data_IF_663114644987
#
_entry.id   IF_663114644987
#
_cell.length_a   1.000
_cell.length_b   1.000
_cell.length_c   1.000
_cell.angle_alpha   90.00
_cell.angle_beta   90.00
_cell.angle_gamma   90.00
#
_symmetry.space_group_name_H-M   'P 1'
#
loop_
_entity.id
_entity.type
_entity.pdbx_description
1 polymer ?
#
# COMPACT_ATOMS: atom_id res chain seq x y z
N UNK A 1 -17.33 14.30 -6.98
CA UNK A 1 -17.68 13.25 -8.16
C UNK A 1 -18.54 11.92 -7.30
N UNK A 2 -19.58 11.22 -8.65
CA UNK A 2 -20.33 10.59 -7.81
C UNK A 2 -19.72 9.43 -8.29
N UNK A 3 -19.03 8.57 -7.49
CA UNK A 3 -18.42 7.21 -8.26
C UNK A 3 -20.01 6.17 -8.06
N UNK A 4 -19.72 5.02 -9.12
CA UNK A 4 -20.27 3.74 -8.29
C UNK A 4 -19.51 3.29 -8.22
N UNK A 5 -20.43 2.04 -7.33
CA UNK A 5 -19.41 0.99 -6.28
C UNK A 5 -19.85 0.07 -6.61
N UNK A 6 -18.57 -0.79 -7.35
CA UNK A 6 -18.60 -2.28 -7.45
C UNK A 6 -18.07 -3.29 -6.85
N UNK A 7 -18.45 -3.84 -6.35
CA UNK A 7 -18.18 -5.36 -5.70
C UNK A 7 -17.11 -6.41 -5.98
N UNK A 8 -16.19 -6.70 -5.68
CA UNK A 8 -16.25 -8.21 -6.55
C UNK A 8 -15.98 -9.12 -5.55
N UNK A 9 -16.64 -10.02 -5.85
CA UNK A 9 -17.40 -11.39 -4.96
C UNK A 9 -16.97 -12.74 -5.73
N UNK A 10 -16.73 -13.54 -4.94
CA UNK A 10 -16.67 -15.27 -5.36
C UNK A 10 -16.99 -16.18 -4.82
N UNK A 11 -16.70 -16.56 -3.51
CA UNK A 11 -17.11 -18.05 -2.84
C UNK A 11 -17.27 -17.94 -1.33
N UNK A 12 -17.73 -16.27 -0.87
CA UNK A 12 -17.46 -15.89 0.38
C UNK A 12 -18.76 -14.96 1.06
N UNK A 13 -19.90 -16.19 1.30
CA UNK A 13 -20.96 -15.63 1.75
C UNK A 13 -21.44 -14.44 2.82
N UNK A 14 -20.48 -14.99 3.87
CA UNK A 14 -20.08 -14.03 5.11
C UNK A 14 -19.48 -13.09 4.90
N UNK A 15 -18.81 -13.18 4.21
CA UNK A 15 -17.73 -11.80 3.98
C UNK A 15 -18.38 -10.64 3.30
N UNK A 16 -19.20 -11.14 2.47
CA UNK A 16 -19.93 -10.46 1.40
C UNK A 16 -21.48 -9.89 1.79
N UNK A 17 -21.93 -10.36 2.85
CA UNK A 17 -22.82 -10.21 3.66
C UNK A 17 -22.53 -8.83 4.51
N UNK A 18 -21.43 -8.97 5.11
CA UNK A 18 -21.00 -7.87 6.22
C UNK A 18 -20.50 -6.76 5.37
N UNK A 19 -19.47 -6.87 4.16
CA UNK A 19 -19.09 -5.74 3.72
C UNK A 19 -20.96 -4.92 3.29
N UNK A 20 -21.91 -6.04 2.03
CA UNK A 20 -23.38 -5.27 1.91
C UNK A 20 -23.69 -4.59 3.28
N UNK A 21 -23.52 -5.22 4.61
CA UNK A 21 -24.16 -4.47 6.14
C UNK A 21 -23.26 -3.27 6.26
N UNK A 22 -22.19 -3.13 5.89
CA UNK A 22 -21.12 -1.39 5.89
C UNK A 22 -21.87 -1.04 5.30
N UNK A 23 -21.97 -1.20 3.88
CA UNK A 23 -22.23 -0.45 2.57
C UNK A 23 -23.87 -0.03 2.85
N UNK A 24 -24.62 -0.68 3.58
CA UNK A 24 -26.05 -0.12 3.73
C UNK A 24 -26.00 1.57 5.14
N UNK A 25 -24.89 1.20 5.95
CA UNK A 25 -24.55 2.28 6.74
C UNK A 25 -23.68 3.91 5.72
N UNK A 26 -23.53 3.91 4.77
CA UNK A 26 -22.74 5.12 4.33
C UNK A 26 -23.71 5.87 4.59
N UNK A 27 -22.45 7.13 4.40
CA UNK A 27 -23.11 8.43 4.83
C UNK A 27 -22.49 9.17 3.24
N UNK A 28 -23.69 10.37 2.99
CA UNK A 28 -23.18 10.90 1.41
C UNK A 28 -23.68 10.34 0.59
N UNK A 29 -24.43 8.94 0.45
CA UNK A 29 -24.74 8.28 -1.02
C UNK A 29 -25.68 8.96 -1.42
N UNK A 30 -26.35 9.37 -2.54
CA UNK A 30 -27.55 9.59 -3.30
C UNK A 30 -27.44 9.18 -4.71
N UNK A 31 -28.21 8.55 -5.38
CA UNK A 31 -28.50 8.04 -6.59
C UNK A 31 -26.97 7.05 -7.14
N UNK A 32 -26.80 6.30 -6.29
CA UNK A 32 -25.21 5.97 -6.68
C UNK A 32 -25.90 4.38 -6.91
N UNK A 33 -25.18 4.07 -8.40
CA UNK A 33 -24.85 2.66 -8.89
C UNK A 33 -24.42 1.77 -8.19
N UNK A 34 -24.78 0.69 -7.65
CA UNK A 34 -24.27 -0.07 -6.80
C UNK A 34 -23.97 -1.39 -7.97
N UNK A 35 -22.60 -2.36 -8.22
CA UNK A 35 -22.67 -3.61 -8.91
C UNK A 35 -21.85 -4.43 -8.11
N UNK A 36 -22.57 -5.72 -7.71
CA UNK A 36 -22.35 -6.87 -7.22
C UNK A 36 -21.68 -7.96 -8.48
N UNK A 37 -20.38 -8.11 -8.64
CA UNK A 37 -19.84 -8.48 -9.68
C UNK A 37 -19.37 -10.28 -8.68
N UNK A 38 -19.81 -10.93 -9.41
CA UNK A 38 -19.82 -12.40 -8.69
C UNK A 38 -19.13 -13.74 -9.81
N UNK A 39 -17.75 -13.70 -9.20
CA UNK A 39 -16.76 -14.96 -10.61
C UNK A 39 -17.57 -16.33 -10.00
N UNK A 40 -17.50 -16.95 -11.37
CA UNK A 40 -18.34 -18.50 -11.18
C UNK A 40 -17.37 -19.59 -10.68
N UNK A 41 -17.58 -20.10 -9.57
CA UNK A 41 -17.36 -21.38 -9.11
C UNK A 41 -17.62 -21.43 -7.60
N UNK A 42 -16.83 -22.41 -7.27
CA UNK A 42 -16.46 -22.34 -5.64
C UNK A 42 -17.74 -22.87 -5.05
N UNK A 43 -17.67 -23.81 -3.63
CA UNK A 43 -18.45 -24.53 -3.46
C UNK A 43 -20.12 -23.58 -2.68
N UNK A 44 -19.74 -22.39 -2.49
CA UNK A 44 -20.92 -21.59 -1.88
C UNK A 44 -20.96 -20.44 -2.47
N UNK A 45 -21.08 -21.21 -3.89
CA UNK A 45 -21.31 -20.18 -4.98
C UNK A 45 -22.97 -19.88 -5.23
N UNK A 46 -24.09 -20.53 -5.63
CA UNK A 46 -24.99 -20.47 -5.37
C UNK A 46 -25.54 -19.34 -3.90
N UNK A 47 -25.40 -20.03 -2.82
CA UNK A 47 -25.25 -18.94 -1.38
C UNK A 47 -24.69 -17.77 -1.72
N UNK A 48 -23.59 -17.52 -2.19
CA UNK A 48 -23.24 -15.87 -2.56
C UNK A 48 -24.06 -15.12 -3.59
N UNK A 49 -25.01 -15.69 -4.34
CA UNK A 49 -25.55 -15.01 -5.14
C UNK A 49 -26.97 -14.91 -4.75
N UNK A 50 -27.43 -15.88 -3.90
CA UNK A 50 -28.65 -15.10 -2.71
C UNK A 50 -28.17 -14.33 -2.00
N UNK A 51 -27.09 -14.01 -1.43
CA UNK A 51 -26.76 -12.90 -0.76
C UNK A 51 -26.79 -11.53 -1.70
N UNK A 52 -26.11 -11.28 -2.95
CA UNK A 52 -26.43 -10.06 -3.31
C UNK A 52 -27.59 -10.08 -4.08
N UNK A 53 -28.29 -11.05 -4.19
CA UNK A 53 -29.75 -10.58 -5.11
C UNK A 53 -30.51 -10.33 -3.91
N UNK A 54 -30.79 -10.76 -2.75
CA UNK A 54 -31.46 -10.45 -1.63
C UNK A 54 -31.13 -8.84 -1.14
N UNK A 55 -29.87 -8.49 -0.90
CA UNK A 55 -29.31 -6.99 -0.20
C UNK A 55 -30.24 -6.07 -0.96
N UNK A 56 -31.24 -5.22 -0.27
CA UNK A 56 -31.77 -4.22 -0.57
C UNK A 56 -30.89 -2.70 -0.98
N UNK A 57 -30.36 -2.02 -1.56
CA UNK A 57 -29.93 -0.90 -1.96
C UNK A 57 -30.62 0.74 -1.83
N UNK A 58 -30.53 1.36 -0.79
CA UNK A 58 -31.60 2.53 -0.66
C UNK A 58 -31.17 3.35 -1.47
N UNK A 59 -29.74 3.10 -1.91
CA UNK A 59 -29.58 4.49 -2.43
C UNK A 59 -29.44 4.79 -4.23
N UNK A 60 -29.63 3.75 -4.98
CA UNK A 60 -29.99 3.88 -6.08
C UNK A 60 -30.01 2.95 -6.68
N UNK A 61 -30.09 2.55 -8.35
CA UNK A 61 -30.35 1.01 -8.49
C UNK A 61 -28.87 0.49 -8.26
N UNK A 62 -29.04 -0.84 -8.11
CA UNK A 62 -28.24 -2.44 -7.77
C UNK A 62 -28.78 -2.67 -9.38
N UNK A 63 -26.88 -3.48 -9.04
CA UNK A 63 -27.30 -4.60 -10.55
C UNK A 63 -26.39 -5.56 -9.99
N UNK A 64 -26.73 -7.19 -10.39
CA UNK A 64 -25.46 -8.10 -9.77
C UNK A 64 -25.43 -9.01 -11.06
N UNK A 65 -23.86 -8.69 -11.44
CA UNK A 65 -23.69 -9.78 -12.35
C UNK A 65 -22.74 -10.66 -12.08
N UNK A 66 -23.24 -12.18 -12.53
CA UNK A 66 -23.17 -12.89 -12.34
C UNK A 66 -22.07 -14.02 -13.52
N UNK A 67 -20.59 -14.26 -13.36
CA UNK A 67 -19.88 -14.87 -14.43
C UNK A 67 -20.35 -16.14 -14.62
N UNK A 68 -20.49 -16.51 -16.08
CA UNK A 68 -20.95 -17.68 -16.58
C UNK A 68 -19.96 -19.38 -16.68
N UNK A 69 -18.76 -18.43 -16.53
CA UNK A 69 -17.35 -19.25 -16.32
C UNK A 69 -15.91 -18.40 -15.59
N UNK A 70 -15.27 -19.45 -14.81
CA UNK A 70 -14.16 -18.72 -14.10
C UNK A 70 -13.79 -17.75 -14.66
N UNK A 71 -13.22 -16.26 -14.68
CA UNK A 71 -12.26 -15.19 -14.99
C UNK A 71 -10.59 -15.42 -14.24
N UNK A 72 -11.08 -15.83 -13.40
CA UNK A 72 -10.13 -15.98 -12.45
C UNK A 72 -9.19 -14.41 -11.77
N UNK A 73 -8.75 -14.39 -10.58
CA UNK A 73 -8.41 -13.39 -10.02
C UNK A 73 -8.31 -11.84 -10.68
N UNK A 74 -7.10 -12.35 -11.29
CA UNK A 74 -6.79 -10.51 -12.75
C UNK A 74 -7.64 -10.72 -13.02
N UNK A 75 -8.09 -11.12 -13.96
CA UNK A 75 -9.43 -11.03 -14.94
C UNK A 75 -10.82 -10.11 -14.52
N UNK A 76 -10.97 -11.16 -13.12
CA UNK A 76 -12.40 -10.62 -12.95
C UNK A 76 -12.22 -9.56 -12.21
N UNK A 77 -11.38 -8.98 -11.28
CA UNK A 77 -10.85 -7.72 -10.82
C UNK A 77 -10.48 -6.86 -11.73
N UNK A 78 -10.22 -6.92 -12.95
CA UNK A 78 -9.69 -5.99 -14.26
C UNK A 78 -11.17 -5.55 -14.55
N UNK A 79 -11.74 -6.62 -15.31
CA UNK A 79 -13.40 -6.34 -15.73
C UNK A 79 -14.11 -5.66 -15.19
N UNK A 80 -14.17 -6.19 -13.65
CA UNK A 80 -14.72 -5.14 -12.58
C UNK A 80 -14.01 -3.46 -12.87
N UNK A 81 -13.00 -3.11 -13.01
CA UNK A 81 -12.47 -2.11 -12.71
C UNK A 81 -12.79 -1.20 -14.23
N UNK A 82 -13.15 -2.24 -15.58
CA UNK A 82 -13.08 -2.02 -16.63
C UNK A 82 -14.65 -1.33 -16.43
N UNK A 83 -15.77 -0.95 -16.03
CA UNK A 83 -16.84 -0.53 -15.18
C UNK A 83 -17.07 0.38 -15.14
N UNK A 84 -15.68 1.17 -14.96
CA UNK A 84 -15.49 2.88 -15.01
C UNK A 84 -15.63 3.28 -16.37
N UNK A 85 -15.43 2.63 -17.60
CA UNK A 85 -15.82 3.06 -18.63
C UNK A 85 -17.36 3.71 -18.75
N UNK A 86 -18.50 2.53 -18.34
CA UNK A 86 -19.73 3.02 -18.24
C UNK A 86 -19.76 4.13 -16.83
N UNK A 87 -19.03 4.21 -16.00
CA UNK A 87 -19.48 5.33 -14.63
C UNK A 87 -18.76 6.30 -14.94
N UNK A 88 -17.55 6.47 -15.05
CA UNK A 88 -16.39 7.45 -15.76
C UNK A 88 -16.02 7.41 -14.06
N UNK A 89 -16.33 6.79 -12.95
CA UNK A 89 -15.59 6.69 -11.96
C UNK A 89 -16.30 5.48 -10.89
N UNK A 90 -15.18 5.23 -9.74
CA UNK A 90 -15.85 3.93 -9.92
C UNK A 90 -14.86 3.59 -8.19
N UNK A 91 -15.71 3.17 -7.26
CA UNK A 91 -15.11 2.54 -5.94
C UNK A 91 -15.26 1.34 -6.23
N UNK A 92 -13.61 0.26 -5.94
CA UNK A 92 -13.73 -0.91 -6.09
C UNK A 92 -13.14 -1.51 -4.60
N UNK A 93 -14.39 -2.47 -4.26
CA UNK A 93 -14.26 -3.22 -3.39
C UNK A 93 -14.15 -4.84 -3.12
N UNK A 94 -13.04 -5.38 -3.00
CA UNK A 94 -13.51 -6.96 -2.47
C UNK A 94 -13.99 -7.68 -1.46
N UNK A 95 -14.54 -8.46 -1.79
CA UNK A 95 -15.69 -9.23 -0.30
C UNK A 95 -15.32 -9.21 1.02
N UNK A 96 -14.44 -8.99 1.23
CA UNK A 96 -14.00 -9.27 2.49
C UNK A 96 -13.69 -8.07 3.35
N UNK A 97 -13.74 -7.18 2.95
CA UNK A 97 -13.93 -5.53 3.32
C UNK A 97 -14.60 -5.17 4.71
N UNK A 98 -14.64 -4.37 5.08
CA UNK A 98 -15.65 -3.40 5.76
C UNK A 98 -15.53 -1.94 5.74
N UNK A 99 -16.42 -1.37 5.54
CA UNK A 99 -16.03 0.15 5.05
C UNK A 99 -16.70 1.28 6.33
N UNK A 100 -16.11 2.01 6.61
CA UNK A 100 -16.45 3.29 7.48
C UNK A 100 -18.05 3.79 6.67
N UNK A 101 -18.80 4.12 7.35
CA UNK A 101 -19.75 5.43 7.02
C UNK A 101 -19.85 6.33 6.43
N UNK A 102 -18.25 7.04 6.46
CA UNK A 102 -17.60 7.99 5.70
C UNK A 102 -16.85 7.49 4.32
N UNK A 103 -16.59 6.65 4.01
CA UNK A 103 -16.05 5.97 3.04
C UNK A 103 -16.05 6.30 1.57
N UNK A 104 -17.81 6.03 1.12
CA UNK A 104 -17.73 6.77 0.23
C UNK A 104 -17.77 8.69 0.00
N UNK A 105 -18.19 9.39 0.70
CA UNK A 105 -17.78 10.44 1.12
C UNK A 105 -16.27 11.10 0.38
N UNK A 106 -15.46 10.45 1.58
CA UNK A 106 -13.93 10.44 1.13
C UNK A 106 -13.35 10.18 -0.06
N UNK A 107 -14.14 8.50 -0.66
CA UNK A 107 -13.78 8.65 -2.22
C UNK A 107 -14.35 9.44 -2.98
N UNK A 108 -15.16 10.18 -3.32
CA UNK A 108 -15.98 10.96 -3.81
C UNK A 108 -15.44 12.53 -4.08
N UNK A 109 -14.86 12.82 -2.62
CA UNK A 109 -14.50 14.12 -2.74
C UNK A 109 -12.43 14.14 -2.86
N UNK A 110 -12.32 12.68 -2.84
CA UNK A 110 -10.75 12.56 -3.49
C UNK A 110 -10.42 12.54 -5.03
N UNK A 111 -11.47 11.50 -5.54
CA UNK A 111 -11.65 10.99 -6.95
C UNK A 111 -11.32 12.91 -7.76
N UNK A 112 -12.28 14.13 -6.79
CA UNK A 112 -13.06 15.12 -7.52
C UNK A 112 -11.76 16.37 -7.61
N UNK A 113 -10.67 15.70 -6.49
CA UNK A 113 -9.68 16.77 -6.00
C UNK A 113 -8.74 16.11 -7.56
N UNK A 114 -8.51 14.86 -7.06
CA UNK A 114 -7.03 14.45 -8.03
C UNK A 114 -8.07 14.14 -9.78
N UNK A 115 -8.59 14.10 -9.88
CA UNK A 115 -9.62 14.00 -11.30
C UNK A 115 -8.31 14.19 -12.66
N UNK A 116 -8.05 15.28 -12.26
CA UNK A 116 -7.33 16.12 -13.66
C UNK A 116 -5.66 16.09 -13.33
N UNK A 117 -5.12 15.34 -12.46
CA UNK A 117 -3.39 15.41 -11.74
C UNK A 117 -2.96 14.13 -12.57
N UNK A 118 -2.01 14.01 -13.52
CA UNK A 118 -1.75 12.96 -14.27
C UNK A 118 -0.92 12.35 -13.71
N UNK A 119 -0.32 12.52 -12.43
CA UNK A 119 0.44 11.48 -11.57
C UNK A 119 -0.25 10.75 -10.55
N UNK A 120 -1.25 10.85 -10.23
CA UNK A 120 -2.29 10.07 -9.45
C UNK A 120 -2.80 8.81 -10.24
N UNK A 121 -2.96 7.61 -9.91
CA UNK A 121 -3.66 6.39 -10.44
C UNK A 121 -4.37 5.78 -10.29
N UNK A 122 -4.71 6.52 -8.45
CA UNK A 122 -6.01 6.06 -8.05
C UNK A 122 -6.03 6.52 -6.30
N UNK A 123 -7.31 6.11 -5.49
CA UNK A 123 -7.24 6.62 -4.35
C UNK A 123 -6.99 5.24 -3.47
N UNK A 124 -6.68 5.14 -1.79
CA UNK A 124 -6.62 4.15 -1.23
C UNK A 124 -8.01 4.49 -0.35
N UNK A 125 -8.67 3.43 0.11
CA UNK A 125 -9.77 3.60 1.13
C UNK A 125 -8.67 2.89 2.45
N UNK A 126 -7.77 2.38 2.55
CA UNK A 126 -6.99 1.43 3.61
C UNK A 126 -6.11 3.01 3.86
N UNK A 127 -5.50 3.06 5.35
CA UNK A 127 -4.73 3.73 5.95
C UNK A 127 -3.36 2.41 6.21
N UNK A 128 -2.26 2.24 5.64
CA UNK A 128 -1.27 1.67 5.95
C UNK A 128 -0.55 1.91 7.69
N UNK A 129 -0.29 0.69 7.88
CA UNK A 129 0.31 0.94 9.80
C UNK A 129 1.46 0.47 9.96
N UNK A 130 2.17 -0.39 8.68
CA UNK A 130 3.03 -1.50 8.62
C UNK A 130 3.98 -1.19 7.25
N UNK A 131 5.37 -1.57 7.31
CA UNK A 131 6.32 -1.69 6.43
C UNK A 131 6.09 -3.00 5.46
N UNK A 132 5.63 -3.05 3.96
CA UNK A 132 5.53 -4.43 3.95
C UNK A 132 6.55 -5.52 3.28
N UNK A 133 7.34 -5.02 3.64
CA UNK A 133 8.63 -5.92 3.26
C UNK A 133 9.35 -6.11 4.79
N UNK A 134 9.34 -5.40 5.95
CA UNK A 134 9.67 -6.01 7.22
C UNK A 134 8.83 -5.84 8.12
N UNK A 135 7.12 -5.96 7.99
CA UNK A 135 6.30 -6.00 8.97
C UNK A 135 6.26 -5.37 10.04
N UNK A 136 7.49 -4.03 9.98
CA UNK A 136 7.75 -3.20 11.07
C UNK A 136 6.60 -2.17 11.35
N UNK A 137 6.30 -1.76 11.99
CA UNK A 137 5.70 -0.51 12.40
C UNK A 137 5.62 1.16 11.14
N UNK A 138 4.88 1.40 9.92
CA UNK A 138 4.74 2.24 9.18
C UNK A 138 4.20 3.50 10.00
N UNK A 139 4.69 4.66 9.59
CA UNK A 139 3.86 5.86 10.35
C UNK A 139 4.03 7.12 9.29
N UNK A 140 3.44 7.31 8.25
CA UNK A 140 3.29 8.40 7.19
C UNK A 140 4.06 9.51 7.64
N UNK A 141 4.73 10.67 7.66
CA UNK A 141 5.26 11.39 8.02
C UNK A 141 4.03 13.05 7.74
N UNK A 142 4.12 13.28 9.03
CA UNK A 142 2.63 14.05 9.27
C UNK A 142 2.94 15.68 8.76
N UNK A 143 2.49 16.02 7.91
CA UNK A 143 1.98 17.23 6.93
C UNK A 143 0.73 18.04 7.48
N UNK A 144 0.63 18.85 6.83
CA UNK A 144 -0.83 19.95 6.95
C UNK A 144 -1.89 19.15 6.28
N UNK A 145 -1.39 17.86 5.31
CA UNK A 145 -2.62 17.22 4.55
C UNK A 145 -3.56 15.66 5.46
N UNK A 146 -4.34 15.48 5.16
CA UNK A 146 -5.22 14.41 5.42
C UNK A 146 -4.73 13.16 4.89
N UNK A 147 -3.82 13.09 3.75
CA UNK A 147 -3.55 12.31 2.82
C UNK A 147 -2.00 12.06 2.76
N UNK A 148 -1.54 10.87 2.17
CA UNK A 148 0.15 10.73 1.82
C UNK A 148 -0.12 10.08 0.41
N UNK A 149 0.85 9.57 -0.14
CA UNK A 149 1.10 9.56 -1.51
C UNK A 149 2.27 8.70 -1.88
N UNK A 150 1.82 7.04 -2.42
CA UNK A 150 2.67 5.90 -2.34
C UNK A 150 2.48 5.32 -3.85
N UNK A 151 3.69 5.21 -4.44
CA UNK A 151 4.07 4.42 -5.67
C UNK A 151 3.60 2.52 -5.11
N UNK A 152 2.27 1.90 -4.57
CA UNK A 152 2.06 1.20 -4.17
C UNK A 152 0.75 1.22 -4.41
N UNK A 153 -0.37 0.39 -5.46
CA UNK A 153 -1.73 0.22 -5.15
C UNK A 153 -2.36 -0.68 -4.42
N UNK A 154 -2.95 -0.43 -3.49
CA UNK A 154 -2.99 -0.82 -2.12
C UNK A 154 -4.63 -1.96 -2.59
N UNK A 155 -4.82 -3.05 -2.31
CA UNK A 155 -6.07 -3.82 -2.77
C UNK A 155 -7.21 -3.67 -1.55
N UNK A 156 -7.09 -3.22 -0.19
CA UNK A 156 -8.26 -3.14 0.20
C UNK A 156 -8.80 -1.83 0.27
N UNK A 157 -9.92 -1.74 -1.17
CA UNK A 157 -10.45 -0.94 -1.21
C UNK A 157 -9.57 0.49 -2.07
N UNK A 158 -10.53 0.80 -3.56
CA UNK A 158 -9.47 1.48 -4.33
C UNK A 158 -10.88 1.86 -4.94
N UNK A 159 -10.01 3.19 -5.45
CA UNK A 159 -11.38 4.41 -6.22
C UNK A 159 -10.42 4.76 -7.28
N UNK A 160 -10.52 4.95 -8.65
CA UNK A 160 -10.63 5.80 -9.50
C UNK A 160 -11.26 6.55 -10.90
N UNK A 161 -10.82 7.32 -11.32
CA UNK A 161 -11.68 7.70 -12.55
C UNK A 161 -11.18 7.02 -13.86
N UNK A 162 -12.15 7.40 -14.95
CA UNK A 162 -11.87 6.39 -16.60
C UNK A 162 -10.28 6.99 -16.47
N UNK A 163 -9.67 7.77 -17.04
CA UNK A 163 -8.62 8.42 -17.20
C UNK A 163 -7.57 7.85 -16.19
N UNK A 164 -7.97 7.43 -14.91
CA UNK A 164 -6.46 6.85 -14.37
C UNK A 164 -6.51 5.64 -14.50
N UNK A 165 -8.03 5.21 -15.11
CA UNK A 165 -7.77 3.00 -15.29
C UNK A 165 -7.33 3.22 -16.55
N UNK A 166 -7.19 3.90 -17.58
CA UNK A 166 -7.08 4.13 -19.12
C UNK A 166 -6.04 4.29 -19.06
N UNK A 167 -4.71 5.30 -18.46
CA UNK A 167 -3.47 5.08 -18.27
C UNK A 167 -3.13 3.28 -18.20
N UNK A 168 -4.03 2.73 -16.91
CA UNK A 168 -3.08 1.49 -16.62
C UNK A 168 -3.36 0.78 -17.74
N UNK A 169 -4.58 0.85 -18.04
CA UNK A 169 -4.90 -0.06 -19.50
C UNK A 169 -3.98 0.27 -20.49
N UNK A 170 -3.73 1.20 -20.85
CA UNK A 170 -2.96 1.24 -21.87
C UNK A 170 -1.41 0.79 -21.24
N UNK A 171 -0.95 0.72 -20.23
CA UNK A 171 0.58 0.52 -20.19
C UNK A 171 0.27 -1.34 -19.95
N UNK A 172 -0.83 -1.80 -19.24
CA UNK A 172 -0.88 -3.26 -19.17
C UNK A 172 -1.13 -3.68 -20.69
N UNK A 173 -1.70 -3.44 -21.82
CA UNK A 173 -1.72 -3.53 -23.06
C UNK A 173 -0.37 -4.01 -23.73
N UNK A 174 0.91 -2.89 -23.27
CA UNK A 174 2.42 -3.58 -23.87
C UNK A 174 3.48 -3.67 -22.91
N UNK A 175 2.97 -4.19 -21.30
CA UNK A 175 3.64 -4.65 -20.68
C UNK A 175 3.94 -5.86 -20.55
N UNK A 176 5.39 -5.94 -20.14
CA UNK A 176 5.83 -7.90 -19.48
C UNK A 176 5.60 -7.28 -17.98
N UNK A 177 4.76 -8.34 -17.65
CA UNK A 177 4.03 -8.31 -16.27
C UNK A 177 4.50 -8.46 -15.29
N UNK A 178 5.59 -9.78 -15.59
CA UNK A 178 6.46 -10.46 -14.61
C UNK A 178 7.00 -9.40 -14.16
N UNK A 179 7.59 -9.34 -12.60
CA UNK A 179 7.92 -8.70 -11.92
C UNK A 179 9.95 -9.35 -12.53
N UNK A 180 10.63 -8.45 -12.86
CA UNK A 180 12.09 -8.86 -12.95
C UNK A 180 13.66 -7.98 -12.09
N UNK A 181 14.52 -8.24 -12.03
CA UNK A 181 15.69 -7.77 -10.96
C UNK A 181 15.54 -6.48 -11.55
N UNK A 182 15.59 -5.83 -12.99
CA UNK A 182 15.52 -4.92 -13.69
C UNK A 182 14.44 -3.86 -12.89
N UNK A 183 13.42 -4.42 -12.91
CA UNK A 183 12.49 -3.03 -12.17
C UNK A 183 12.91 -2.90 -10.92
N UNK A 184 12.89 -1.21 -10.32
CA UNK A 184 12.94 -0.71 -9.61
C UNK A 184 12.34 -0.96 -8.50
N UNK A 185 12.41 -2.16 -8.10
CA UNK A 185 11.37 -2.74 -7.23
C UNK A 185 11.86 -3.56 -5.97
N UNK A 186 11.34 -4.06 -5.03
CA UNK A 186 11.85 -5.05 -3.86
C UNK A 186 11.61 -6.67 -4.40
N UNK A 187 13.31 -7.40 -4.10
CA UNK A 187 13.08 -8.57 -5.09
C UNK A 187 11.76 -9.28 -4.87
N UNK A 188 11.07 -9.44 -3.11
CA UNK A 188 10.08 -9.96 -3.09
C UNK A 188 8.94 -9.84 -3.58
N UNK A 189 8.55 -8.87 -4.29
CA UNK A 189 7.39 -8.42 -5.88
C UNK A 189 7.63 -9.80 -6.41
N UNK A 190 8.98 -10.65 -6.97
CA UNK A 190 9.25 -11.66 -7.54
C UNK A 190 8.28 -13.03 -7.10
N UNK A 191 8.29 -13.16 -5.49
CA UNK A 191 8.05 -14.54 -4.65
C UNK A 191 6.19 -14.30 -4.69
N UNK A 192 5.41 -13.14 -5.41
CA UNK A 192 3.91 -13.27 -5.45
C UNK A 192 3.16 -14.07 -6.10
N UNK A 193 2.51 -15.28 -6.54
CA UNK A 193 1.84 -15.64 -7.35
C UNK A 193 1.30 -14.85 -8.72
N UNK A 194 1.46 -15.32 -9.93
CA UNK A 194 1.68 -14.86 -11.28
C UNK A 194 -0.23 -14.34 -11.38
N UNK A 195 -1.06 -15.40 -10.52
CA UNK A 195 -2.45 -14.99 -10.48
C UNK A 195 -2.79 -14.08 -9.41
N UNK A 196 -2.00 -13.08 -8.85
CA UNK A 196 -2.07 -11.81 -7.56
C UNK A 196 -1.80 -11.00 -8.84
N UNK A 197 -2.73 -9.41 -8.59
CA UNK A 197 -2.09 -8.44 -9.35
C UNK A 197 -1.58 -7.50 -8.82
N UNK A 198 -1.28 -7.66 -7.34
CA UNK A 198 -0.95 -6.70 -6.99
C UNK A 198 0.45 -6.02 -7.05
N UNK A 199 1.31 -7.19 -7.42
CA UNK A 199 2.81 -6.53 -8.35
C UNK A 199 2.99 -5.85 -9.54
N UNK A 200 1.90 -6.03 -10.62
CA UNK A 200 1.91 -5.63 -11.69
C UNK A 200 1.30 -4.11 -11.39
N UNK A 201 0.49 -3.62 -10.59
CA UNK A 201 -0.03 -2.58 -10.16
C UNK A 201 0.97 -1.71 -9.77
N UNK A 202 1.36 -2.23 -8.77
CA UNK A 202 2.67 -1.84 -8.43
C UNK A 202 3.93 -1.45 -9.32
N UNK A 203 4.39 -2.23 -10.29
CA UNK A 203 5.42 -2.19 -11.32
C UNK A 203 4.96 -0.77 -12.38
N UNK A 204 3.46 -0.90 -12.49
CA UNK A 204 3.05 0.24 -13.27
C UNK A 204 3.31 1.79 -12.77
N UNK A 205 2.67 1.65 -11.66
CA UNK A 205 3.09 3.07 -10.66
C UNK A 205 4.46 3.56 -10.76
N UNK A 206 5.82 2.00 -10.50
CA UNK A 206 6.97 3.03 -10.24
C UNK A 206 7.30 3.24 -11.62
N UNK A 207 7.10 2.29 -13.29
CA UNK A 207 7.61 2.80 -14.15
C UNK A 207 6.93 3.61 -15.04
N UNK A 208 5.71 4.05 -14.05
CA UNK A 208 5.35 5.02 -14.77
C UNK A 208 5.20 7.14 -14.08
N UNK A 209 6.09 6.50 -12.73
CA UNK A 209 6.20 7.37 -11.77
C UNK A 209 4.95 8.37 -11.61
N UNK A 210 3.89 7.17 -10.62
CA UNK A 210 2.45 7.55 -10.76
C UNK A 210 2.49 7.19 -9.34
N UNK A 211 1.24 7.42 -8.48
CA UNK A 211 1.52 7.51 -6.76
C UNK A 211 -0.66 7.31 -6.64
N UNK A 212 -0.73 6.53 -5.65
CA UNK A 212 -1.64 6.27 -5.31
C UNK A 212 -1.75 7.03 -3.86
N UNK A 213 -2.63 7.67 -3.73
CA UNK A 213 -3.50 8.31 -2.82
C UNK A 213 -3.56 7.72 -1.71
N UNK A 214 -3.56 8.04 -0.26
CA UNK A 214 -3.36 7.14 0.84
C UNK A 214 -4.22 8.03 1.95
N UNK A 215 -5.42 7.73 2.76
CA UNK A 215 -5.68 8.44 4.14
C UNK A 215 -4.78 8.11 4.81
N UNK A 216 -4.80 9.04 5.71
CA UNK A 216 -3.68 8.82 7.32
C UNK A 216 -5.16 8.08 8.61
N UNK A 217 -6.12 7.84 8.08
CA UNK A 217 -6.67 7.34 9.14
C UNK A 217 -8.13 6.51 7.60
N UNK A 218 -8.16 5.30 8.49
CA UNK A 218 -8.63 4.22 7.59
C UNK A 218 -9.83 4.27 7.32
N UNK A 219 -10.14 4.19 6.05
CA UNK A 219 -12.08 4.01 5.69
C UNK A 219 -12.21 2.63 5.08
N UNK A 220 -11.29 1.71 5.17
CA UNK A 220 -12.01 0.15 4.74
C UNK A 220 -11.06 -0.10 5.58
N UNK A 221 -11.31 -1.25 5.82
CA UNK A 221 -10.21 -2.79 6.39
C UNK A 221 -10.84 -4.02 6.22
N UNK A 222 -9.89 -5.01 6.50
CA UNK A 222 -10.03 -6.66 5.83
C UNK A 222 -10.85 -7.28 7.24
N UNK A 223 -11.19 -8.68 7.40
CA UNK A 223 -11.51 -9.18 7.96
C UNK A 223 -10.60 -10.47 7.83
N UNK A 224 -9.49 -10.22 7.03
CA UNK A 224 -8.69 -11.43 6.79
C UNK A 224 -8.99 -12.49 6.53
N UNK A 225 -10.19 -13.06 5.92
CA UNK A 225 -11.19 -14.36 5.74
C UNK A 225 -10.17 -15.27 4.87
N UNK A 226 -10.08 -15.92 4.81
CA UNK A 226 -8.92 -17.25 4.14
C UNK A 226 -9.67 -17.00 2.78
N UNK A 227 -8.55 -16.41 1.97
CA UNK A 227 -8.88 -16.52 0.11
C UNK A 227 -8.03 -17.04 -0.16
N UNK A 228 -8.08 -17.25 -1.71
CA UNK A 228 -7.00 -17.84 -2.57
C UNK A 228 -5.40 -17.79 -2.32
N UNK A 229 -5.25 -16.57 -1.24
CA UNK A 229 -3.77 -16.81 -1.81
C UNK A 229 -3.19 -16.47 -0.13
N UNK A 230 -4.31 -16.11 0.88
CA UNK A 230 -4.06 -15.90 2.13
C UNK A 230 -4.84 -16.84 3.11
N UNK A 231 -4.28 -17.64 4.17
CA UNK A 231 -5.03 -18.05 5.33
C UNK A 231 -5.31 -16.88 6.15
N UNK A 232 -6.15 -17.22 7.11
CA UNK A 232 -7.10 -16.40 7.89
C UNK A 232 -5.97 -15.56 8.83
N UNK A 233 -6.07 -14.14 9.01
CA UNK A 233 -5.01 -13.29 9.66
C UNK A 233 -5.91 -11.89 9.52
N UNK A 234 -5.48 -11.76 11.23
CA UNK A 234 -5.78 -9.90 11.70
C UNK A 234 -4.98 -8.71 11.67
N UNK A 235 -3.49 -9.33 10.61
CA UNK A 235 -2.43 -8.37 10.40
C UNK A 235 -2.75 -7.58 10.14
N UNK A 236 -3.72 -7.42 9.04
CA UNK A 236 -4.08 -6.65 8.03
C UNK A 236 -5.43 -5.38 8.44
N UNK A 237 -5.82 -5.69 9.48
CA UNK A 237 -6.95 -4.96 10.20
C UNK A 237 -6.34 -4.03 10.44
N UNK A 238 -7.09 -2.63 10.53
CA UNK A 238 -7.01 -1.28 11.14
C UNK A 238 -7.88 -0.62 11.61
N UNK A 239 -8.28 0.37 12.33
CA UNK A 239 -8.89 1.06 13.10
C UNK A 239 -9.66 1.86 11.89
N UNK A 240 -10.78 2.21 11.69
CA UNK A 240 -11.64 2.73 10.65
C UNK A 240 -12.40 4.30 11.55
N UNK A 241 -11.59 5.52 10.70
CA UNK A 241 -12.58 6.48 11.64
C UNK A 241 -13.75 6.67 10.60
N UNK A 242 -14.95 7.09 11.90
CA UNK A 242 -16.17 6.69 11.33
C UNK A 242 -17.01 8.23 11.76
N UNK A 243 -16.27 9.63 12.05
CA UNK A 243 -16.71 10.90 11.84
C UNK A 243 -16.16 11.84 11.75
N UNK A 244 -15.16 12.14 10.53
CA UNK A 244 -14.38 12.97 9.86
C UNK A 244 -15.72 13.18 8.11
N UNK A 245 -15.77 14.19 8.11
CA UNK A 245 -16.53 14.26 6.76
C UNK A 245 -16.17 15.23 5.87
N UNK A 246 -14.77 15.69 6.29
CA UNK A 246 -13.87 16.91 5.69
C UNK A 246 -12.45 17.08 5.76
N UNK A 247 -12.56 16.61 4.22
CA UNK A 247 -10.66 16.04 4.33
C UNK A 247 -9.84 17.09 3.68
N UNK A 248 -8.99 17.18 4.65
CA UNK A 248 -7.86 18.10 3.50
C UNK A 248 -6.52 17.37 2.98
N UNK A 249 -7.25 17.48 1.56
CA UNK A 249 -6.31 16.88 0.77
C UNK A 249 -5.39 17.93 -0.19
N UNK A 250 -4.28 17.77 -0.31
CA UNK A 250 -3.36 18.35 -0.96
C UNK A 250 -2.51 17.91 -2.29
N UNK A 251 -2.27 18.91 -3.13
CA UNK A 251 -1.95 18.40 -4.67
C UNK A 251 -0.50 17.83 -4.04
N UNK A 252 -0.05 16.59 -5.08
CA UNK A 252 1.28 15.94 -4.94
C UNK A 252 2.33 16.82 -4.88
N UNK A 253 2.64 18.00 -4.93
CA UNK A 253 3.59 18.66 -5.38
C UNK A 253 3.84 19.26 -3.70
N UNK A 254 2.93 19.83 -3.32
CA UNK A 254 2.90 20.24 -2.21
C UNK A 254 3.43 19.53 -0.88
N UNK A 255 2.76 18.03 -0.85
CA UNK A 255 3.33 17.14 -0.26
C UNK A 255 4.59 16.78 0.39
N UNK A 256 5.02 16.91 1.55
CA UNK A 256 6.60 16.01 1.78
C UNK A 256 6.15 14.60 1.90
N UNK A 257 5.03 14.31 2.56
CA UNK A 257 4.67 12.77 2.47
C UNK A 257 4.45 11.84 1.27
N UNK A 258 5.25 11.78 0.70
CA UNK A 258 5.54 11.16 -1.00
C UNK A 258 6.47 10.03 -0.66
N UNK A 259 6.08 8.81 -1.17
CA UNK A 259 6.88 7.72 -0.63
C UNK A 259 7.24 7.24 -2.16
N UNK A 260 8.27 6.29 -2.04
CA UNK A 260 8.23 5.26 -3.74
C UNK A 260 7.73 3.47 -2.77
N UNK A 261 7.90 2.38 -3.94
CA UNK A 261 7.33 1.72 -3.79
C UNK A 261 8.36 0.79 -2.60
N UNK A 262 9.17 0.97 -2.13
CA UNK A 262 9.96 0.71 -0.87
C UNK A 262 9.56 1.52 0.42
N UNK A 263 8.56 1.99 0.35
CA UNK A 263 8.04 2.85 1.55
C UNK A 263 8.71 3.86 2.16
N UNK A 264 9.82 4.17 1.35
CA UNK A 264 10.76 5.27 1.85
C UNK A 264 10.26 6.58 1.31
N UNK A 265 10.89 7.56 2.15
CA UNK A 265 10.67 8.82 1.50
C UNK A 265 11.65 9.50 0.32
N UNK A 266 10.88 9.51 -0.46
CA UNK A 266 11.81 10.74 -1.62
C UNK A 266 12.80 11.48 -1.33
N UNK A 267 13.96 11.40 -2.14
CA UNK A 267 14.91 12.29 -2.07
C UNK A 267 15.04 13.96 -1.84
N UNK A 268 13.72 13.95 -2.65
CA UNK A 268 13.54 15.68 -3.15
C UNK A 268 12.28 15.72 -2.09
N UNK A 269 11.79 14.95 -1.55
CA UNK A 269 11.11 15.36 -0.21
C UNK A 269 11.74 15.66 1.08
N UNK A 270 12.60 14.70 1.19
CA UNK A 270 13.42 15.06 2.90
C UNK A 270 14.68 16.38 2.29
N UNK A 271 15.03 16.33 1.08
CA UNK A 271 15.51 18.15 0.76
C UNK A 271 14.55 19.37 1.03
N UNK A 272 13.35 19.06 1.41
CA UNK A 272 12.81 19.97 1.81
C UNK A 272 12.88 19.82 3.17
N UNK A 273 12.94 18.72 3.73
CA UNK A 273 12.38 18.99 5.18
C UNK A 273 14.06 19.33 6.25
N UNK A 274 15.51 19.16 5.08
CA UNK A 274 16.61 19.92 5.36
C UNK A 274 17.49 19.91 4.53
N UNK A 275 18.72 20.48 5.06
CA UNK A 275 19.44 21.02 3.20
C UNK A 275 20.77 20.20 3.66
N UNK A 276 20.80 19.22 4.30
CA UNK A 276 22.11 18.34 4.92
C UNK A 276 22.90 17.58 3.46
N UNK A 277 21.54 17.02 2.68
CA UNK A 277 21.84 16.60 1.64
C UNK A 277 21.86 17.37 0.29
N UNK A 278 21.96 18.44 0.39
CA UNK A 278 21.60 19.29 -0.87
C UNK A 278 22.72 19.32 -1.69
N UNK A 279 22.43 19.33 -2.91
CA UNK A 279 23.46 18.95 -4.55
C UNK A 279 24.33 17.44 -4.75
N UNK A 280 23.90 16.34 -3.47
CA UNK A 280 23.73 15.11 -3.50
C UNK A 280 22.53 14.11 -4.51
N UNK A 281 22.52 13.55 -5.02
CA UNK A 281 22.48 11.88 -5.73
C UNK A 281 22.45 11.37 -4.69
N UNK A 282 21.41 11.11 -4.03
CA UNK A 282 21.07 9.87 -3.25
C UNK A 282 19.53 8.86 -2.83
N UNK A 283 19.61 7.87 -2.01
CA UNK A 283 18.37 7.09 -2.37
C UNK A 283 18.11 7.17 -0.70
N UNK A 284 17.00 6.80 -0.66
CA UNK A 284 16.43 6.92 0.87
C UNK A 284 16.33 5.11 1.75
N UNK A 285 16.79 4.62 2.53
CA UNK A 285 16.71 3.30 2.71
C UNK A 285 16.51 2.93 4.33
N UNK A 286 16.12 4.15 5.07
CA UNK A 286 15.91 3.66 6.54
C UNK A 286 15.33 2.30 6.73
N UNK A 287 14.64 1.67 6.61
CA UNK A 287 14.47 0.08 6.91
C UNK A 287 14.92 -0.27 6.45
N UNK A 288 16.41 -0.11 5.15
CA UNK A 288 17.24 -1.01 4.98
C UNK A 288 16.78 -2.42 4.34
N UNK A 289 15.85 -2.02 3.41
CA UNK A 289 15.61 -3.51 2.46
C UNK A 289 16.08 -3.28 1.03
N UNK A 290 16.56 -2.02 0.66
CA UNK A 290 16.71 -1.90 -0.70
C UNK A 290 18.45 -2.82 -0.81
N UNK A 291 18.30 -4.17 -1.70
CA UNK A 291 19.67 -4.25 -2.33
C UNK A 291 20.13 -3.71 -2.64
N UNK A 292 21.52 -3.85 -3.26
CA UNK A 292 22.45 -2.64 -4.01
C UNK A 292 22.25 -2.54 -5.46
N UNK A 293 21.16 -3.20 -5.92
CA UNK A 293 20.59 -3.28 -7.57
C UNK A 293 19.99 -1.98 -7.29
N UNK A 294 18.96 -2.19 -6.30
CA UNK A 294 17.97 -1.39 -5.82
C UNK A 294 18.54 0.57 -5.34
N UNK A 295 19.91 0.53 -5.26
CA UNK A 295 20.49 2.00 -4.86
C UNK A 295 21.28 2.20 -5.88
N UNK A 296 20.32 2.84 -6.75
CA UNK A 296 21.10 3.19 -8.09
C UNK A 296 22.13 4.97 -8.06
N UNK A 297 22.20 5.70 -6.93
CA UNK A 297 22.73 6.58 -6.81
C UNK A 297 24.12 6.58 -6.29
N UNK A 298 24.71 7.76 -6.21
CA UNK A 298 26.10 7.71 -5.75
C UNK A 298 26.10 7.62 -3.95
N UNK A 299 24.92 8.38 -3.66
CA UNK A 299 24.88 7.90 -1.98
C UNK A 299 23.86 7.71 -1.34
N UNK A 300 23.77 7.02 -0.34
CA UNK A 300 22.24 6.54 0.21
C UNK A 300 22.42 7.37 1.81
N UNK A 301 21.44 6.99 1.56
CA UNK A 301 20.67 7.58 3.79
C UNK A 301 20.18 6.48 4.39
N UNK A 302 20.61 5.28 5.16
CA UNK A 302 20.14 4.25 5.17
C UNK A 302 20.65 3.58 6.67
N UNK A 303 19.76 2.81 7.19
CA UNK A 303 20.04 1.94 8.73
C UNK A 303 21.29 0.90 8.11
N UNK A 304 21.29 0.48 6.85
CA UNK A 304 22.49 -0.98 6.70
C UNK A 304 24.07 -0.28 7.01
N UNK A 305 24.76 -1.13 7.65
CA UNK A 305 26.31 -0.48 8.08
C UNK A 305 26.57 -0.16 6.79
N UNK A 306 27.96 0.61 7.45
CA UNK A 306 28.41 1.53 6.49
C UNK A 306 30.16 1.90 6.47
N UNK A 307 31.62 1.53 6.65
CA UNK A 307 32.51 1.70 6.39
C UNK A 307 33.08 3.33 6.75
N UNK A 308 32.69 3.83 5.65
CA UNK A 308 33.19 5.41 5.87
C UNK A 308 32.28 6.49 5.55
N UNK A 309 30.91 6.18 7.20
CA UNK A 309 29.88 7.22 6.63
C UNK A 309 30.41 8.89 6.38
N UNK A 310 29.56 9.59 5.97
CA UNK A 310 29.82 10.81 5.69
C UNK A 310 29.35 11.73 7.03
N UNK A 311 28.03 11.21 7.63
CA UNK A 311 27.06 11.20 8.74
C UNK A 311 26.32 10.48 8.93
N UNK A 312 26.40 10.55 10.75
CA UNK A 312 25.47 9.84 11.22
C UNK A 312 24.55 10.30 11.73
N UNK A 313 23.64 9.52 12.49
CA UNK A 313 22.76 9.94 13.21
C UNK A 313 22.18 8.61 14.24
N UNK A 314 21.23 8.79 15.49
CA UNK A 314 20.84 7.81 16.37
C UNK A 314 19.20 7.65 16.02
N UNK A 315 18.75 6.97 16.79
CA UNK A 315 17.54 6.42 16.00
C UNK A 315 16.91 6.59 17.59
N UNK A 316 16.88 7.52 18.03
CA UNK A 316 15.33 8.09 19.59
C UNK A 316 14.19 8.64 19.03
N UNK A 317 14.46 8.97 17.69
CA UNK A 317 12.95 9.52 17.38
C UNK A 317 11.99 8.33 16.48
N UNK A 318 10.62 9.16 16.57
CA UNK A 318 9.64 8.46 15.80
C UNK A 318 9.05 9.48 14.80
N UNK A 319 8.85 9.14 13.65
CA UNK A 319 9.63 8.15 12.29
C UNK A 319 11.44 8.51 12.46
N UNK A 320 11.90 7.28 11.57
CA UNK A 320 12.81 7.28 11.57
C UNK A 320 14.05 8.44 10.85
N UNK A 321 13.45 9.18 10.20
CA UNK A 321 13.80 10.47 9.09
C UNK A 321 13.84 11.64 10.07
N UNK A 322 13.17 11.69 11.18
CA UNK A 322 13.29 12.79 12.09
C UNK A 322 14.47 12.70 12.70
N UNK A 323 15.67 11.51 13.29
CA UNK A 323 16.57 11.68 13.85
C UNK A 323 17.85 12.31 12.40
N UNK A 324 17.01 12.33 11.26
CA UNK A 324 17.91 12.63 10.39
C UNK A 324 17.69 14.42 10.06
N UNK A 325 16.47 14.81 9.99
CA UNK A 325 15.91 16.20 10.29
C UNK A 325 16.65 16.83 11.58
N UNK A 326 16.23 16.33 12.47
CA UNK A 326 16.69 17.13 13.59
C UNK A 326 18.24 16.87 14.51
N UNK A 327 19.37 15.70 13.22
CA UNK A 327 20.35 15.56 13.54
C UNK A 327 20.83 14.94 14.89
N UNK A 328 20.20 13.89 14.91
CA UNK A 328 20.35 13.22 16.12
C UNK A 328 21.16 12.56 16.92
N UNK A 329 22.48 13.09 17.59
CA UNK A 329 23.59 12.38 17.67
C UNK A 329 23.67 10.96 17.74
N UNK A 330 24.23 9.51 16.91
CA UNK A 330 24.81 8.29 17.13
C UNK A 330 24.63 7.91 15.97
N UNK A 331 25.25 6.30 15.98
CA UNK A 331 25.37 5.71 14.52
C UNK A 331 24.61 4.58 14.65
N UNK A 332 23.12 4.81 14.62
CA UNK A 332 22.54 4.23 14.04
C UNK A 332 21.67 4.16 12.04
N UNK A 333 21.70 5.28 11.98
CA UNK A 333 21.26 6.02 10.73
C UNK A 333 22.93 6.34 10.06
N UNK A 334 22.59 6.27 8.87
CA UNK A 334 23.98 6.78 8.00
C UNK A 334 23.84 7.40 7.00
N UNK A 335 24.30 8.05 6.42
CA UNK A 335 25.02 8.54 5.06
C UNK A 335 26.38 8.89 4.36
N UNK A 336 26.06 8.24 3.22
CA UNK A 336 27.32 8.44 2.89
C UNK A 336 27.52 7.54 1.04
N UNK A 337 28.83 7.17 0.88
CA UNK A 337 28.74 6.51 -1.02
C UNK A 337 28.20 5.05 -0.60
N UNK A 338 27.13 4.84 -1.73
CA UNK A 338 26.65 3.81 -1.59
C UNK A 338 27.62 2.37 -1.76
N UNK A 339 29.03 2.58 -2.19
CA UNK A 339 30.32 1.86 -2.78
C UNK A 339 30.76 1.24 -0.92
N UNK A 340 30.25 2.40 -0.04
CA UNK A 340 30.99 2.39 1.25
C UNK A 340 29.93 1.09 2.66
N UNK A 341 28.99 0.70 1.81
CA UNK A 341 28.01 0.16 2.58
C UNK A 341 29.14 -1.61 2.55
N UNK A 342 28.69 -1.85 3.50
CA UNK A 342 29.28 -3.37 4.42
C UNK A 342 27.92 -4.84 4.11
N UNK A 343 28.48 -5.17 2.71
CA UNK A 343 27.58 -6.25 2.83
C UNK A 343 27.71 -7.44 3.32
N UNK A 344 28.49 -7.78 4.72
CA UNK A 344 28.55 -8.89 5.31
C UNK A 344 27.27 -9.13 6.19
N UNK A 345 27.51 -10.65 6.56
CA UNK A 345 26.01 -10.72 7.09
C UNK A 345 25.88 -10.34 8.73
N UNK A 346 26.99 -10.15 9.31
CA UNK A 346 27.53 -9.54 10.61
C UNK A 346 27.11 -8.17 10.78
N UNK A 347 27.07 -7.63 9.49
CA UNK A 347 26.54 -6.01 9.40
C UNK A 347 25.44 -6.08 8.97
N UNK A 348 24.71 -6.80 8.18
CA UNK A 348 23.47 -7.11 8.39
C UNK A 348 22.28 -7.35 9.40
N UNK A 349 22.95 -8.35 10.35
CA UNK A 349 22.64 -9.12 11.49
C UNK A 349 22.66 -7.27 12.90
N UNK A 350 23.60 -7.03 12.61
CA UNK A 350 23.58 -5.63 13.52
C UNK A 350 22.68 -4.76 13.27
N UNK A 351 22.55 -4.27 11.64
CA UNK A 351 21.87 -3.48 11.42
C UNK A 351 20.43 -3.68 11.85
N UNK A 352 19.66 -4.84 11.10
CA UNK A 352 18.51 -5.53 11.42
C UNK A 352 18.29 -5.60 13.40
N UNK A 353 19.00 -5.91 13.99
CA UNK A 353 18.96 -5.92 15.67
C UNK A 353 18.48 -4.53 15.84
N UNK A 354 19.84 -4.06 15.63
CA UNK A 354 19.04 -2.01 15.89
C UNK A 354 17.81 -1.84 15.42
N UNK A 355 17.26 -1.57 14.21
CA UNK A 355 16.11 -1.50 13.86
C UNK A 355 15.12 -2.20 14.70
N UNK A 356 15.47 -3.61 14.61
CA UNK A 356 14.45 -3.96 15.63
C UNK A 356 14.70 -3.47 17.15
N UNK A 357 15.16 -3.48 17.88
CA UNK A 357 15.10 -2.66 18.97
C UNK A 357 14.40 -1.39 18.76
N UNK A 358 14.41 -0.50 18.05
CA UNK A 358 14.42 0.57 17.50
C UNK A 358 12.56 0.66 17.74
N UNK A 359 11.66 -0.47 16.85
CA UNK A 359 10.08 -0.68 16.43
C UNK A 359 9.99 -1.47 17.84
N UNK A 360 10.40 -2.04 18.62
CA UNK A 360 10.05 -2.87 20.17
C UNK A 360 10.01 -1.65 21.41
N UNK A 361 10.41 -0.54 20.90
CA UNK A 361 10.05 0.66 21.84
C UNK A 361 10.37 0.42 23.11
N UNK A 362 11.07 -1.05 23.55
CA UNK A 362 11.57 -1.31 24.79
C UNK A 362 13.19 -2.06 24.69
N UNK A 363 13.73 -2.25 25.94
CA UNK A 363 15.16 -2.67 25.90
C UNK A 363 14.75 -4.34 25.18
N UNK A 364 15.36 -5.28 24.63
CA UNK A 364 15.11 -5.83 23.95
C UNK A 364 16.12 -6.72 25.08
N UNK A 365 15.77 -7.75 25.96
CA UNK A 365 16.26 -8.65 27.23
C UNK A 365 17.28 -9.53 26.46
N UNK A 366 18.75 -9.87 27.07
CA UNK A 366 18.99 -11.16 26.24
C UNK A 366 18.47 -12.17 25.73
N UNK A 367 17.80 -12.84 26.60
CA UNK A 367 16.52 -14.08 26.25
C UNK A 367 16.25 -13.41 24.44
N UNK A 368 15.15 -12.83 24.40
CA UNK A 368 14.33 -12.21 23.63
C UNK A 368 14.99 -11.71 22.30
N UNK A 369 16.17 -11.14 22.27
CA UNK A 369 17.64 -11.00 21.47
C UNK A 369 17.84 -12.22 21.14
N UNK A 370 18.35 -13.28 21.97
CA UNK A 370 19.00 -14.61 21.24
C UNK A 370 17.87 -15.51 20.51
N UNK A 371 16.56 -15.27 20.88
CA UNK A 371 15.64 -16.24 20.27
C UNK A 371 15.42 -15.24 18.52
N UNK A 372 15.39 -13.81 18.77
CA UNK A 372 15.06 -13.48 17.72
C UNK A 372 16.49 -13.62 16.84
N UNK A 373 17.38 -13.46 17.18
CA UNK A 373 18.71 -14.24 16.39
C UNK A 373 18.87 -15.19 15.60
N UNK A 374 18.19 -16.24 16.78
CA UNK A 374 18.04 -17.63 16.36
C UNK A 374 17.10 -18.19 15.11
N UNK A 375 16.05 -17.26 15.32
CA UNK A 375 14.81 -17.15 13.64
C UNK A 375 15.58 -16.51 12.83
N UNK A 376 16.16 -15.53 12.65
CA UNK A 376 16.68 -14.76 11.62
C UNK A 376 17.98 -15.95 11.19
N UNK A 377 18.80 -16.32 11.94
CA UNK A 377 20.06 -17.74 11.10
C UNK A 377 19.25 -18.75 10.30
N UNK A 378 18.11 -19.17 11.38
CA UNK A 378 16.95 -20.61 10.10
C UNK A 378 16.90 -19.90 9.08
N UNK A 379 16.47 -18.69 9.10
CA UNK A 379 15.82 -17.76 7.91
C UNK A 379 16.94 -17.96 6.38
N UNK A 380 18.17 -17.22 7.28
CA UNK A 380 19.45 -17.09 6.27
C UNK A 380 19.96 -19.04 5.65
N UNK A 381 19.75 -19.49 6.17
CA UNK A 381 20.07 -21.15 6.21
C UNK A 381 18.48 -22.01 5.17
N UNK A 382 17.64 -21.41 5.13
CA UNK A 382 16.60 -21.80 4.66
C UNK A 382 16.15 -21.15 3.01
N UNK A 383 17.37 -19.81 3.12
CA UNK A 383 17.25 -19.27 1.64
C UNK A 383 18.22 -18.69 1.28
N UNK A 384 19.36 -19.19 1.81
CA UNK A 384 20.80 -19.25 0.98
C UNK A 384 21.31 -20.32 0.57
#
# INVERSE_FOLDING_TARGET
>A
MKPAIVVVAYNRPASLRRLLDSLAGLHGVANVQLVISIDAGGDQFDQVQAVAARFDWAFGPKQVMVRERPYGLINHVFACGDLVEQFGSIILLEDDLVLSPMAYRYAADALDFYADDPQIAGISLNALWFHGITHEPFSPYLDDGDVFFMQIAWFQGQAYTRQQWARFREWWAGAETAVSPADPMHELFQSFPPTDWFPQKTKYLVQTNRFYVFPRESLSTNFGDSGTHVQGTSFFQVPLQGRRASFRFQPLDESVAVYDSFQEMLPERVNQLTNQFAGRDFTVDLYGTRSLANIPTEFVLTTQEMKNPLATFGMARRPLLDNVIYQQPGGGIFFGKTADLDPSWRARLRSASRRHAYFARRQVGLRQWLNWWLGRLLDYWANG
#
